data_IF_528437301460
#
_entry.id   IF_528437301460
#
_cell.length_a   1.000
_cell.length_b   1.000
_cell.length_c   1.000
_cell.angle_alpha   90.00
_cell.angle_beta   90.00
_cell.angle_gamma   90.00
#
_symmetry.space_group_name_H-M   'P 1'
#
loop_
_entity.id
_entity.type
_entity.pdbx_description
1 polymer ?
#
# COMPACT_ATOMS: atom_id res chain seq x y z
N UNK A 1 -23.65 18.34 1.34
CA UNK A 1 -22.73 17.94 0.54
C UNK A 1 -21.47 18.25 0.40
N UNK A 2 -21.72 19.78 -0.49
CA UNK A 2 -21.23 20.98 -0.90
C UNK A 2 -20.42 21.02 0.07
N UNK A 3 -21.30 21.60 1.42
CA UNK A 3 -20.63 21.84 2.41
C UNK A 3 -19.87 21.33 3.02
N UNK A 4 -19.88 19.84 3.38
CA UNK A 4 -19.44 19.10 3.78
C UNK A 4 -17.61 18.68 3.00
N UNK A 5 -18.06 18.62 1.70
CA UNK A 5 -16.64 18.54 0.86
C UNK A 5 -15.64 19.79 0.93
N UNK A 6 -16.39 21.01 0.81
CA UNK A 6 -15.41 22.15 1.02
C UNK A 6 -14.88 22.33 2.84
N UNK A 7 -15.68 21.71 3.47
CA UNK A 7 -15.05 21.55 4.90
C UNK A 7 -13.90 20.74 4.94
N UNK A 8 -14.21 19.33 4.00
CA UNK A 8 -13.00 18.45 4.36
C UNK A 8 -11.68 19.29 3.41
N UNK A 9 -11.91 19.83 2.67
CA UNK A 9 -10.73 20.38 1.57
C UNK A 9 -10.00 21.61 2.40
N UNK A 10 -11.06 22.26 2.90
CA UNK A 10 -10.43 23.95 3.86
C UNK A 10 -9.29 23.22 5.05
N UNK A 11 -10.01 21.65 5.41
CA UNK A 11 -9.11 21.10 6.67
C UNK A 11 -7.75 20.47 6.41
N UNK A 12 -7.80 20.07 4.97
CA UNK A 12 -6.42 19.23 4.40
C UNK A 12 -5.77 20.19 4.38
N UNK A 13 -5.87 21.50 3.64
CA UNK A 13 -4.82 22.49 3.59
C UNK A 13 -4.07 22.24 4.72
N UNK A 14 -4.44 22.84 6.10
CA UNK A 14 -3.39 22.99 7.30
C UNK A 14 -2.69 21.16 7.62
N UNK A 15 -3.36 20.59 7.47
CA UNK A 15 -3.25 19.12 7.53
C UNK A 15 -1.78 18.68 6.32
N UNK A 16 -1.87 19.59 5.25
CA UNK A 16 -0.45 19.09 4.11
C UNK A 16 0.61 20.03 4.64
N UNK A 17 0.11 21.24 5.19
CA UNK A 17 1.21 22.31 5.64
C UNK A 17 1.73 21.88 6.59
N UNK A 18 1.16 21.37 7.57
CA UNK A 18 1.88 20.86 8.85
C UNK A 18 2.82 19.41 8.61
N UNK A 19 1.86 18.41 7.97
CA UNK A 19 2.83 17.30 7.33
C UNK A 19 3.94 17.92 6.56
N UNK A 20 3.70 18.62 5.28
CA UNK A 20 4.89 18.84 4.41
C UNK A 20 6.32 19.56 5.36
N UNK A 21 5.60 20.41 6.42
CA UNK A 21 7.06 20.89 7.51
C UNK A 21 7.83 20.13 8.07
N UNK A 22 6.44 19.37 8.25
CA UNK A 22 7.92 18.08 9.31
C UNK A 22 8.31 17.25 8.09
N UNK A 23 7.97 16.53 7.12
CA UNK A 23 9.04 16.06 6.27
C UNK A 23 9.57 16.84 5.54
N UNK A 24 9.83 18.36 5.46
CA UNK A 24 10.61 18.84 5.34
C UNK A 24 11.64 19.37 6.38
N UNK A 25 11.51 19.71 7.43
CA UNK A 25 12.39 19.53 8.83
C UNK A 25 12.99 18.27 8.72
N UNK A 26 12.49 17.00 8.88
CA UNK A 26 13.00 15.70 9.22
C UNK A 26 14.40 15.30 7.78
N UNK A 27 13.54 15.78 6.49
CA UNK A 27 14.75 15.93 5.69
C UNK A 27 15.87 16.58 5.85
N UNK A 28 16.08 17.77 6.16
CA UNK A 28 16.47 18.69 6.59
C UNK A 28 17.78 18.59 7.45
N UNK A 29 17.01 18.13 8.67
CA UNK A 29 18.03 17.82 9.96
C UNK A 29 18.25 15.92 9.55
N UNK A 30 17.82 15.51 8.56
CA UNK A 30 19.00 13.87 7.74
C UNK A 30 20.36 14.07 8.03
N UNK A 31 20.94 13.60 8.68
CA UNK A 31 22.83 13.58 8.06
C UNK A 31 22.97 13.28 7.19
N UNK A 32 23.88 14.30 6.01
CA UNK A 32 24.16 14.06 4.73
C UNK A 32 24.02 15.47 3.88
N UNK A 33 25.20 15.02 3.04
CA UNK A 33 25.15 16.45 1.66
C UNK A 33 24.36 16.03 0.61
N UNK A 34 23.34 16.64 0.55
CA UNK A 34 22.27 16.11 -1.03
C UNK A 34 23.46 16.92 -2.52
N UNK A 35 24.42 17.48 -2.33
CA UNK A 35 24.83 18.07 -3.41
C UNK A 35 26.16 17.05 -3.26
N UNK A 36 26.71 16.46 -2.18
CA UNK A 36 27.93 15.52 -2.38
C UNK A 36 27.73 13.89 -2.45
N UNK A 37 26.44 13.83 -2.36
CA UNK A 37 25.20 12.86 -3.42
C UNK A 37 25.37 12.56 -4.43
N UNK A 38 24.74 14.09 -5.17
CA UNK A 38 24.34 14.09 -6.69
C UNK A 38 25.81 14.30 -7.34
N UNK A 39 27.46 14.92 -6.48
CA UNK A 39 28.28 14.65 -6.80
C UNK A 39 29.13 13.22 -7.37
N UNK A 40 28.78 12.36 -5.87
CA UNK A 40 29.58 11.21 -5.81
C UNK A 40 31.02 11.20 -5.65
N UNK A 41 31.56 11.04 -6.40
CA UNK A 41 33.27 10.75 -6.35
C UNK A 41 33.67 12.53 -6.77
N UNK A 42 33.25 13.40 -7.54
CA UNK A 42 33.56 14.31 -7.79
C UNK A 42 33.50 15.32 -6.71
N UNK A 43 34.37 15.74 -5.50
CA UNK A 43 34.21 16.96 -4.14
C UNK A 43 35.24 17.84 -4.75
N UNK A 44 35.24 18.75 -5.87
CA UNK A 44 35.46 19.78 -5.96
C UNK A 44 34.81 20.75 -5.20
N UNK A 45 35.82 21.43 -4.18
CA UNK A 45 35.05 22.43 -3.67
C UNK A 45 34.54 23.80 -4.34
N UNK A 46 34.84 23.95 -4.92
CA UNK A 46 33.90 25.35 -6.07
C UNK A 46 33.01 25.33 -6.38
N UNK A 47 32.68 23.67 -7.19
CA UNK A 47 31.42 23.02 -7.89
C UNK A 47 30.71 22.99 -6.71
N UNK A 48 30.85 22.50 -5.64
CA UNK A 48 29.88 22.43 -4.30
C UNK A 48 29.58 23.10 -3.72
N UNK A 49 29.95 24.60 -4.04
CA UNK A 49 29.76 26.11 -3.49
C UNK A 49 29.23 26.83 -4.96
N UNK A 50 29.10 26.33 -5.50
CA UNK A 50 28.14 26.79 -7.27
C UNK A 50 26.79 26.31 -6.54
N UNK A 51 26.74 25.17 -6.65
CA UNK A 51 25.74 24.03 -6.71
C UNK A 51 24.41 24.57 -5.52
N UNK A 52 25.63 24.65 -4.56
CA UNK A 52 24.83 25.22 -3.20
C UNK A 52 23.99 26.45 -2.93
N UNK A 53 24.61 27.50 -4.09
CA UNK A 53 23.99 28.63 -4.34
C UNK A 53 23.07 28.75 -5.11
N UNK A 54 23.39 27.73 -6.30
CA UNK A 54 22.50 27.56 -7.00
C UNK A 54 20.79 27.10 -7.04
N UNK A 55 21.04 25.92 -6.13
CA UNK A 55 19.89 25.21 -5.30
C UNK A 55 19.16 25.94 -4.14
N UNK A 56 19.83 27.45 -4.19
CA UNK A 56 19.68 27.90 -2.63
C UNK A 56 19.45 26.97 -1.42
N UNK A 57 20.39 26.07 -1.21
CA UNK A 57 20.78 25.67 0.46
C UNK A 57 21.23 26.18 1.03
N UNK A 58 22.02 27.05 0.68
CA UNK A 58 22.60 28.33 1.42
C UNK A 58 21.56 29.30 2.37
N UNK A 59 20.21 29.44 1.56
CA UNK A 59 19.36 30.22 2.44
C UNK A 59 19.14 30.00 3.77
N UNK A 60 18.86 30.66 4.17
CA UNK A 60 18.24 30.19 5.76
C UNK A 60 17.28 29.38 5.63
N UNK A 61 16.70 28.45 6.42
CA UNK A 61 15.35 27.32 6.47
C UNK A 61 13.90 27.98 6.35
N UNK A 62 13.36 28.39 6.67
CA UNK A 62 11.97 29.03 6.25
C UNK A 62 12.01 29.75 4.70
N UNK A 63 13.12 30.00 4.58
CA UNK A 63 13.14 30.71 2.84
C UNK A 63 13.14 29.41 1.79
N UNK A 64 14.13 28.20 2.33
CA UNK A 64 14.07 27.40 1.48
C UNK A 64 12.54 26.47 1.60
N UNK A 65 12.28 26.15 2.68
CA UNK A 65 10.53 25.91 2.81
C UNK A 65 9.35 26.66 2.23
N UNK A 66 9.50 27.76 1.92
CA UNK A 66 8.75 28.63 1.11
C UNK A 66 8.84 28.69 -0.18
N UNK A 67 9.88 28.77 -0.25
CA UNK A 67 10.47 28.59 -1.59
C UNK A 67 9.79 27.63 -2.54
N UNK A 68 10.56 26.36 -1.95
CA UNK A 68 9.69 25.01 -2.43
C UNK A 68 8.85 24.91 -2.24
N UNK A 69 7.47 25.73 -1.20
CA UNK A 69 6.31 25.80 -1.25
C UNK A 69 5.66 25.97 -2.31
N UNK A 70 6.00 27.22 -3.00
CA UNK A 70 5.74 28.39 -3.87
C UNK A 70 6.60 26.86 -5.26
N UNK A 71 6.95 26.79 -5.52
CA UNK A 71 6.98 25.66 -6.99
C UNK A 71 6.22 24.88 -6.75
N UNK A 72 5.95 23.98 -5.78
CA UNK A 72 4.69 22.74 -5.82
C UNK A 72 3.22 23.84 -6.08
N UNK A 73 3.44 24.64 -4.97
CA UNK A 73 1.83 25.39 -5.51
C UNK A 73 1.76 25.72 -7.37
N UNK A 74 2.90 25.91 -7.78
CA UNK A 74 2.67 25.96 -9.09
C UNK A 74 2.74 24.63 -10.04
N UNK A 75 2.68 23.69 -9.35
CA UNK A 75 2.86 22.75 -10.03
C UNK A 75 4.26 21.95 -10.33
N UNK A 76 5.17 22.76 -9.97
CA UNK A 76 6.73 22.50 -10.15
C UNK A 76 7.21 21.62 -9.04
N UNK A 77 7.33 20.31 -9.23
CA UNK A 77 8.04 19.27 -8.16
C UNK A 77 9.56 19.28 -8.08
N UNK A 78 9.92 19.95 -9.12
CA UNK A 78 11.17 19.68 -9.16
C UNK A 78 12.26 18.61 -9.86
N UNK A 79 13.29 17.99 -10.01
CA UNK A 79 14.43 16.99 -10.23
C UNK A 79 14.81 15.97 -9.45
N UNK A 80 14.54 14.87 -9.55
CA UNK A 80 15.40 14.16 -8.64
C UNK A 80 16.73 14.27 -8.94
N UNK A 81 16.88 14.41 -7.56
CA UNK A 81 18.95 14.48 -7.52
C UNK A 81 19.43 12.79 -6.39
N UNK A 82 18.27 11.90 -6.10
CA UNK A 82 18.95 10.76 -5.78
C UNK A 82 18.64 9.16 -6.58
N UNK A 83 16.80 9.37 -6.70
CA UNK A 83 16.31 7.93 -7.07
C UNK A 83 16.88 7.76 -8.72
N UNK A 84 16.29 9.18 -10.01
CA UNK A 84 16.74 9.12 -11.14
C UNK A 84 17.65 10.55 -11.48
N UNK A 85 18.62 11.06 -11.33
CA UNK A 85 19.48 11.68 -11.33
C UNK A 85 18.37 12.72 -12.63
N UNK A 86 18.17 13.79 -12.34
CA UNK A 86 17.78 14.99 -13.89
C UNK A 86 16.27 14.33 -14.40
N UNK A 87 15.54 13.05 -13.67
CA UNK A 87 14.40 13.24 -14.30
C UNK A 87 12.97 14.09 -13.37
N UNK A 88 12.20 14.31 -14.05
CA UNK A 88 10.93 15.35 -13.20
C UNK A 88 10.38 14.07 -12.05
N UNK A 89 9.99 15.03 -10.66
CA UNK A 89 9.52 13.75 -9.80
C UNK A 89 8.57 13.70 -10.51
N UNK A 90 7.38 14.18 -10.56
CA UNK A 90 5.96 13.78 -11.44
C UNK A 90 6.05 13.03 -12.10
N UNK A 91 7.08 12.63 -12.91
CA UNK A 91 6.87 11.47 -13.68
C UNK A 91 7.25 10.12 -12.52
N UNK A 92 8.17 10.56 -11.83
CA UNK A 92 8.75 9.20 -10.79
C UNK A 92 7.36 8.57 -10.31
N UNK A 93 6.61 10.19 -9.44
CA UNK A 93 5.51 9.76 -8.33
C UNK A 93 4.96 8.98 -9.08
N UNK A 94 4.28 9.27 -10.42
CA UNK A 94 3.37 8.70 -11.64
C UNK A 94 3.57 7.19 -11.90
N UNK A 95 4.99 6.92 -11.89
CA UNK A 95 5.25 5.41 -12.47
C UNK A 95 5.20 4.82 -10.72
N UNK A 96 5.87 5.11 -9.84
CA UNK A 96 5.73 4.91 -8.54
C UNK A 96 4.06 4.42 -8.27
N UNK A 97 3.20 5.43 -8.84
CA UNK A 97 1.71 5.70 -8.53
C UNK A 97 1.01 4.14 -9.09
N UNK A 98 1.32 3.85 -10.47
CA UNK A 98 1.12 3.03 -11.30
C UNK A 98 1.33 1.73 -10.60
N UNK A 99 2.42 1.29 -10.27
CA UNK A 99 3.04 0.19 -9.33
C UNK A 99 2.19 -0.07 -8.07
N UNK A 100 2.22 0.84 -7.67
CA UNK A 100 1.54 0.84 -6.32
C UNK A 100 -0.37 0.32 -6.66
N UNK A 101 -0.89 0.96 -7.33
CA UNK A 101 -2.21 0.77 -7.85
C UNK A 101 -2.70 -0.42 -8.26
N UNK A 102 -1.49 -1.02 -8.90
CA UNK A 102 -1.69 -2.42 -9.61
C UNK A 102 -1.36 -3.30 -7.90
N UNK A 103 -0.21 -3.78 -7.15
CA UNK A 103 -0.10 -4.29 -6.48
C UNK A 103 -0.88 -4.19 -5.14
N UNK A 104 -1.61 -3.18 -4.86
CA UNK A 104 -3.04 -2.69 -3.97
C UNK A 104 -4.13 -3.69 -4.66
N UNK A 105 -4.29 -3.46 -5.76
CA UNK A 105 -5.38 -4.60 -6.41
C UNK A 105 -5.34 -5.89 -6.53
N UNK A 106 -4.15 -6.77 -6.70
CA UNK A 106 -3.51 -8.01 -6.60
C UNK A 106 -3.65 -8.40 -4.90
N UNK A 107 -3.30 -7.33 -3.70
CA UNK A 107 -3.21 -7.47 -2.56
C UNK A 107 -4.89 -7.53 -2.21
N UNK A 108 -5.56 -6.80 -2.66
CA UNK A 108 -7.26 -6.80 -2.79
C UNK A 108 -7.94 -8.08 -3.28
N UNK A 109 -7.79 -8.75 -4.64
CA UNK A 109 -8.07 -9.75 -4.86
C UNK A 109 -7.88 -11.12 -3.99
N UNK A 110 -6.65 -10.82 -3.76
CA UNK A 110 -5.92 -12.34 -2.83
C UNK A 110 -6.68 -12.20 -1.19
N UNK A 111 -6.86 -10.90 -0.74
CA UNK A 111 -7.55 -10.76 0.64
C UNK A 111 -9.41 -11.16 0.41
N UNK A 112 -9.78 -10.44 -0.69
CA UNK A 112 -11.57 -10.94 -1.00
C UNK A 112 -11.23 -12.89 -1.10
N UNK A 113 -10.44 -13.39 -1.97
CA UNK A 113 -10.21 -14.43 -2.54
C UNK A 113 -10.39 -15.29 -0.94
N UNK A 114 -9.61 -15.06 -0.14
CA UNK A 114 -9.80 -15.67 1.24
C UNK A 114 -10.59 -15.26 2.05
N UNK A 115 -10.56 -13.96 2.13
CA UNK A 115 -11.52 -13.67 3.34
C UNK A 115 -13.14 -13.98 3.23
N UNK A 116 -13.53 -13.95 2.21
CA UNK A 116 -15.23 -13.59 1.80
C UNK A 116 -15.67 -15.21 2.46
N UNK A 117 -14.87 -16.38 1.40
CA UNK A 117 -15.46 -17.71 1.25
C UNK A 117 -14.78 -18.05 3.50
N UNK A 118 -13.87 -17.76 3.67
CA UNK A 118 -13.30 -18.07 5.21
C UNK A 118 -14.38 -17.76 6.04
N UNK A 119 -15.16 -16.13 5.86
CA UNK A 119 -15.86 -15.58 6.23
C UNK A 119 -17.59 -16.25 6.91
N UNK A 120 -17.81 -16.46 5.47
CA UNK A 120 -19.03 -17.19 5.26
C UNK A 120 -19.42 -18.59 5.94
N UNK A 121 -17.86 -19.07 5.87
CA UNK A 121 -18.07 -20.93 6.33
C UNK A 121 -17.85 -20.57 7.60
N UNK A 122 -17.08 -19.62 8.33
CA UNK A 122 -17.24 -19.18 9.63
C UNK A 122 -18.42 -18.80 10.06
N UNK A 123 -19.57 -17.89 9.55
CA UNK A 123 -20.39 -17.51 10.17
C UNK A 123 -21.73 -18.74 9.69
N UNK A 124 -21.61 -19.46 8.97
CA UNK A 124 -22.72 -21.10 8.60
C UNK A 124 -22.26 -22.02 9.43
N UNK A 125 -20.66 -21.97 9.87
CA UNK A 125 -20.53 -23.24 10.53
C UNK A 125 -20.39 -22.87 11.98
N UNK A 126 -21.15 -21.92 12.73
CA UNK A 126 -20.86 -20.79 14.11
C UNK A 126 -20.40 -22.02 14.65
N UNK A 127 -18.96 -22.24 16.00
CA UNK A 127 -18.46 -23.11 16.96
C UNK A 127 -18.34 -24.34 16.70
N UNK A 128 -18.38 -24.73 15.30
CA UNK A 128 -18.19 -26.02 14.86
C UNK A 128 -16.61 -25.69 14.90
N UNK A 129 -15.19 -27.07 14.66
CA UNK A 129 -14.05 -27.21 14.15
C UNK A 129 -13.72 -26.20 13.00
N UNK A 130 -14.09 -26.22 12.07
CA UNK A 130 -14.14 -25.29 10.78
C UNK A 130 -13.81 -23.45 11.27
N UNK A 131 -14.92 -23.25 12.07
CA UNK A 131 -14.92 -21.73 12.39
C UNK A 131 -13.50 -21.55 13.28
N UNK A 132 -13.08 -22.29 14.31
CA UNK A 132 -12.15 -22.14 15.50
C UNK A 132 -10.90 -22.43 14.19
N UNK A 133 -10.80 -23.45 13.04
CA UNK A 133 -9.75 -23.42 12.52
C UNK A 133 -9.47 -22.20 11.83
N UNK A 134 -10.60 -21.22 11.15
CA UNK A 134 -10.70 -20.51 10.37
C UNK A 134 -9.89 -18.96 11.18
N UNK A 135 -10.93 -19.07 12.00
CA UNK A 135 -10.52 -17.99 13.23
C UNK A 135 -8.95 -17.79 13.29
N UNK A 136 -8.25 -19.37 14.06
CA UNK A 136 -6.97 -19.37 14.38
C UNK A 136 -6.06 -19.42 13.13
N UNK A 137 -6.80 -19.73 12.06
CA UNK A 137 -5.43 -19.19 10.45
C UNK A 137 -5.64 -17.58 10.25
N UNK A 138 -6.89 -17.39 10.82
CA UNK A 138 -6.70 -15.93 10.24
C UNK A 138 -6.15 -14.94 11.48
N UNK A 139 -5.94 -15.32 12.63
CA UNK A 139 -5.34 -14.91 13.70
C UNK A 139 -3.81 -15.05 13.59
N UNK A 140 -3.05 -16.06 13.03
CA UNK A 140 -1.84 -16.27 12.34
C UNK A 140 -1.55 -15.67 11.50
N UNK A 141 -2.14 -15.38 10.36
CA UNK A 141 -2.24 -14.27 9.20
C UNK A 141 -1.92 -13.03 9.36
N UNK A 142 -2.79 -12.39 10.93
CA UNK A 142 -2.43 -10.67 11.25
C UNK A 142 -1.25 -10.99 12.08
N UNK A 143 -1.01 -12.09 12.89
CA UNK A 143 -0.01 -11.99 13.93
C UNK A 143 1.52 -12.37 13.24
N UNK A 144 1.55 -12.51 12.31
CA UNK A 144 2.66 -12.66 11.54
C UNK A 144 3.13 -10.93 10.65
N UNK A 145 4.28 -10.00 11.31
CA UNK A 145 4.91 -8.97 10.61
C UNK A 145 4.51 -9.80 8.78
N UNK A 146 4.28 -8.30 7.93
CA UNK A 146 4.04 -8.39 6.32
C UNK A 146 5.20 -8.29 6.34
N UNK A 147 6.67 -7.91 6.76
CA UNK A 147 7.76 -7.98 6.02
C UNK A 147 8.51 -9.40 6.40
N UNK A 148 8.75 -9.70 7.22
CA UNK A 148 8.73 -11.62 7.65
C UNK A 148 8.12 -12.30 7.09
N UNK A 149 6.90 -12.13 6.54
CA UNK A 149 6.56 -13.01 6.00
C UNK A 149 6.72 -12.92 4.46
N UNK A 150 7.09 -11.79 3.75
CA UNK A 150 7.45 -11.09 2.52
C UNK A 150 8.96 -12.02 2.93
N UNK A 151 9.65 -11.83 3.71
CA UNK A 151 11.40 -12.88 3.60
C UNK A 151 11.27 -13.90 3.26
N UNK A 152 10.00 -14.81 4.61
CA UNK A 152 10.17 -15.89 3.90
C UNK A 152 9.23 -16.55 2.86
N UNK A 153 8.54 -16.46 2.42
CA UNK A 153 8.08 -16.01 0.76
C UNK A 153 9.43 -15.93 0.05
N UNK A 154 10.03 -14.93 -0.18
CA UNK A 154 11.12 -15.15 -0.75
C UNK A 154 11.86 -16.21 -0.88
N UNK A 155 12.39 -16.36 0.28
CA UNK A 155 13.64 -17.31 0.93
C UNK A 155 12.90 -18.80 0.49
N UNK A 156 11.54 -19.44 0.63
CA UNK A 156 10.93 -20.33 0.09
C UNK A 156 11.11 -20.09 -1.20
N UNK A 157 10.40 -19.33 -2.54
CA UNK A 157 9.99 -19.31 -3.54
C UNK A 157 11.58 -19.28 -4.40
N UNK A 158 12.30 -17.70 -3.99
CA UNK A 158 13.52 -17.47 -4.92
C UNK A 158 14.85 -18.38 -4.30
N UNK A 159 14.95 -18.63 -3.46
CA UNK A 159 15.88 -19.10 -2.72
C UNK A 159 15.98 -20.04 -2.79
N UNK A 160 15.11 -21.35 -2.05
CA UNK A 160 14.74 -23.02 -1.58
C UNK A 160 14.25 -23.37 -3.21
N UNK A 161 12.97 -22.45 -3.81
CA UNK A 161 12.32 -23.48 -5.08
C UNK A 161 13.16 -22.52 -6.32
N UNK A 162 14.13 -21.97 -5.70
CA UNK A 162 15.02 -21.25 -7.02
C UNK A 162 14.22 -20.57 -8.69
N UNK A 163 12.92 -19.65 -7.98
CA UNK A 163 12.35 -19.41 -9.07
C UNK A 163 12.83 -18.15 -9.00
N UNK A 164 12.69 -17.38 -10.67
CA UNK A 164 13.09 -16.33 -11.03
C UNK A 164 12.70 -15.26 -10.54
N UNK A 165 11.36 -15.46 -10.33
CA UNK A 165 10.33 -14.21 -9.64
C UNK A 165 10.05 -14.02 -8.37
N UNK A 166 10.91 -15.04 -7.83
CA UNK A 166 10.40 -15.17 -6.55
C UNK A 166 11.80 -13.93 -5.28
N UNK A 167 12.32 -13.63 -6.15
CA UNK A 167 13.43 -12.72 -5.40
C UNK A 167 13.16 -11.47 -5.68
N UNK A 168 11.87 -10.82 -6.05
CA UNK A 168 11.40 -9.31 -5.96
C UNK A 168 11.48 -8.78 -7.59
N UNK A 169 11.34 -7.69 -7.84
CA UNK A 169 11.30 -7.01 -9.02
C UNK A 169 9.95 -6.37 -9.22
N UNK A 170 9.87 -6.07 -10.86
CA UNK A 170 8.76 -5.62 -11.09
C UNK A 170 9.31 -5.36 -12.87
N UNK A 171 7.96 -5.98 -13.24
CA UNK A 171 8.15 -6.42 -15.07
C UNK A 171 6.80 -5.84 -15.06
N UNK A 172 6.90 -4.82 -15.94
CA UNK A 172 5.92 -3.57 -16.58
C UNK A 172 4.52 -4.70 -17.32
N UNK A 173 3.23 -4.84 -17.25
CA UNK A 173 2.22 -5.12 -17.58
C UNK A 173 2.67 -5.24 -19.31
N UNK A 174 3.16 -4.30 -19.66
CA UNK A 174 3.53 -4.11 -21.26
C UNK A 174 4.48 -5.23 -21.99
N UNK A 175 5.16 -5.69 -21.31
CA UNK A 175 6.25 -6.50 -20.60
C UNK A 175 5.57 -8.27 -20.81
N UNK A 176 4.64 -8.14 -20.20
CA UNK A 176 3.59 -9.89 -20.49
C UNK A 176 3.11 -9.60 -19.13
N UNK A 177 1.97 -9.66 -19.32
CA UNK A 177 0.76 -9.91 -18.15
C UNK A 177 1.25 -10.77 -16.96
N UNK A 178 1.97 -12.15 -17.79
CA UNK A 178 2.21 -13.06 -16.54
C UNK A 178 3.10 -13.62 -15.69
N UNK A 179 4.45 -12.86 -16.52
CA UNK A 179 5.68 -12.59 -16.06
C UNK A 179 5.17 -11.61 -15.00
N UNK A 180 4.35 -10.47 -15.27
CA UNK A 180 3.89 -9.30 -14.32
C UNK A 180 3.62 -9.62 -13.08
N UNK A 181 2.63 -10.53 -13.23
CA UNK A 181 1.82 -11.50 -11.87
C UNK A 181 2.33 -12.29 -11.06
N UNK A 182 3.28 -13.05 -11.84
CA UNK A 182 4.85 -13.91 -11.46
C UNK A 182 5.40 -12.78 -9.96
N UNK A 183 6.40 -11.93 -10.67
CA UNK A 183 6.08 -10.94 -9.84
C UNK A 183 6.15 -10.33 -8.47
N UNK A 184 4.44 -9.75 -9.15
CA UNK A 184 3.66 -9.22 -8.19
C UNK A 184 3.68 -10.09 -7.11
N UNK A 185 2.90 -11.63 -7.36
CA UNK A 185 2.38 -12.44 -6.46
C UNK A 185 2.90 -12.52 -5.18
N UNK A 186 4.28 -12.70 -4.67
CA UNK A 186 4.59 -12.97 -3.53
C UNK A 186 4.20 -11.86 -2.38
N UNK A 187 4.51 -10.45 -3.48
CA UNK A 187 4.16 -9.24 -2.53
C UNK A 187 2.46 -8.80 -1.97
N UNK A 188 1.72 -9.63 -3.52
CA UNK A 188 0.03 -9.48 -2.95
C UNK A 188 0.08 -10.60 -2.04
N UNK A 189 0.59 -11.99 -1.89
CA UNK A 189 0.16 -12.45 -1.36
C UNK A 189 0.02 -12.05 0.36
N UNK A 190 2.00 -11.37 0.61
CA UNK A 190 2.02 -11.10 1.88
C UNK A 190 0.97 -9.62 2.01
N UNK A 191 0.79 -8.89 1.92
CA UNK A 191 -0.08 -7.73 1.84
C UNK A 191 -1.34 -8.07 2.17
N UNK A 192 -2.45 -9.44 1.57
CA UNK A 192 -3.14 -9.76 0.51
C UNK A 192 -3.96 -10.92 1.96
N UNK A 193 -2.87 -11.53 2.28
CA UNK A 193 -3.34 -11.96 3.63
C UNK A 193 -3.53 -11.28 4.98
N UNK A 194 -2.52 -10.43 5.23
CA UNK A 194 -3.37 -9.53 6.35
C UNK A 194 -3.98 -8.78 6.26
N UNK A 195 -4.66 -8.03 5.25
CA UNK A 195 -5.69 -7.54 4.95
C UNK A 195 -7.26 -8.60 4.69
N UNK A 196 -6.94 -9.86 4.37
CA UNK A 196 -8.09 -10.71 4.24
C UNK A 196 -8.44 -11.52 5.95
N UNK A 197 -7.46 -11.37 6.79
CA UNK A 197 -8.30 -11.31 7.93
C UNK A 197 -8.89 -10.33 8.82
N UNK A 198 -9.08 -9.07 8.23
CA UNK A 198 -9.60 -7.88 8.90
C UNK A 198 -10.59 -8.01 8.09
N UNK A 199 -10.91 -8.34 6.62
CA UNK A 199 -12.16 -8.06 6.01
C UNK A 199 -12.72 -9.66 6.20
N UNK A 200 -12.49 -10.56 7.01
CA UNK A 200 -12.79 -11.95 7.38
C UNK A 200 -13.58 -11.48 8.02
N UNK A 201 -13.40 -10.98 9.56
CA UNK A 201 -14.21 -10.66 10.33
C UNK A 201 -15.32 -9.66 10.06
N UNK A 202 -15.43 -8.94 8.88
CA UNK A 202 -16.41 -8.45 8.76
C UNK A 202 -17.59 -8.81 8.14
N UNK A 203 -16.85 -9.61 7.16
CA UNK A 203 -17.73 -10.59 6.43
C UNK A 203 -18.24 -11.47 7.28
N UNK A 204 -17.52 -11.79 8.39
CA UNK A 204 -18.54 -13.14 9.39
C UNK A 204 -19.77 -12.61 10.13
N UNK A 205 -19.38 -10.82 10.96
CA UNK A 205 -20.21 -10.09 11.42
C UNK A 205 -21.57 -9.66 10.65
N UNK A 206 -21.14 -9.36 9.30
CA UNK A 206 -21.92 -8.82 8.53
C UNK A 206 -22.85 -10.10 7.87
N UNK A 207 -22.29 -11.66 7.63
CA UNK A 207 -22.93 -12.87 7.47
C UNK A 207 -23.99 -13.33 8.95
N UNK A 208 -23.44 -13.12 9.87
CA UNK A 208 -24.53 -13.34 11.39
C UNK A 208 -25.35 -12.45 11.79
N UNK A 209 -25.43 -11.04 11.08
CA UNK A 209 -26.16 -10.30 11.14
C UNK A 209 -27.47 -10.49 9.98
N UNK A 210 -27.02 -10.86 8.78
CA UNK A 210 -28.28 -11.08 7.70
C UNK A 210 -28.47 -12.73 7.96
N UNK A 211 -27.99 -13.49 8.53
CA UNK A 211 -28.32 -14.76 8.62
C UNK A 211 -29.75 -14.35 9.92
N UNK A 212 -29.79 -13.67 10.41
CA UNK A 212 -30.06 -13.29 11.95
C UNK A 212 -32.01 -12.99 11.15
N UNK A 213 -31.64 -12.15 10.14
CA UNK A 213 -32.95 -11.87 9.45
C UNK A 213 -33.97 -12.60 8.63
N UNK A 214 -35.55 -12.07 8.63
CA UNK A 214 -36.92 -12.68 8.99
C UNK A 214 -37.17 -13.61 7.50
N UNK A 215 -36.21 -12.81 6.69
CA UNK A 215 -36.04 -13.43 5.22
C UNK A 215 -35.65 -14.67 5.27
N UNK A 216 -34.66 -15.02 5.95
CA UNK A 216 -34.09 -15.97 6.38
C UNK A 216 -34.51 -16.96 7.04
N UNK A 217 -34.87 -16.36 7.67
CA UNK A 217 -36.17 -17.63 9.08
C UNK A 217 -37.47 -18.26 7.98
N UNK A 218 -37.65 -17.88 7.14
CA UNK A 218 -39.16 -18.13 6.30
C UNK A 218 -38.30 -18.39 5.00
N UNK A 219 -37.44 -18.94 4.34
CA UNK A 219 -36.32 -19.49 3.70
C UNK A 219 -36.16 -20.77 4.19
N UNK A 220 -35.38 -20.92 5.56
CA UNK A 220 -35.17 -22.19 6.35
C UNK A 220 -36.58 -22.76 6.84
N UNK A 221 -37.75 -22.30 7.12
CA UNK A 221 -38.96 -22.77 6.89
C UNK A 221 -39.78 -23.72 5.73
N UNK A 222 -39.01 -22.79 4.66
CA UNK A 222 -39.60 -23.92 2.91
C UNK A 222 -38.51 -24.72 3.37
N UNK A 223 -37.68 -25.08 4.44
CA UNK A 223 -36.58 -26.13 3.67
C UNK A 223 -35.61 -26.05 2.92
N UNK A 224 -35.01 -24.88 2.47
CA UNK A 224 -34.42 -24.07 1.95
C UNK A 224 -32.51 -24.48 2.67
N UNK A 225 -31.86 -25.02 2.10
CA UNK A 225 -30.21 -25.21 2.93
C UNK A 225 -30.04 -23.50 3.02
N UNK A 226 -28.84 -23.73 4.01
CA UNK A 226 -28.22 -22.20 4.74
C UNK A 226 -27.35 -21.95 3.21
N UNK A 227 -26.60 -22.77 2.91
CA UNK A 227 -26.00 -22.48 1.71
C UNK A 227 -27.09 -21.69 0.55
N UNK A 228 -27.73 -22.81 -0.01
CA UNK A 228 -28.28 -22.42 -1.21
C UNK A 228 -29.18 -20.85 -0.93
N UNK A 229 -29.30 -19.99 0.60
CA UNK A 229 -29.73 -18.68 0.79
C UNK A 229 -28.62 -18.22 0.97
N UNK A 230 -27.58 -18.60 0.49
CA UNK A 230 -26.66 -17.70 0.73
C UNK A 230 -26.04 -17.50 -1.10
N UNK A 231 -26.25 -18.29 -2.02
CA UNK A 231 -26.45 -18.38 -2.91
C UNK A 231 -26.99 -17.22 -4.00
N UNK A 232 -28.60 -17.27 -3.45
CA UNK A 232 -29.52 -17.20 -4.24
C UNK A 232 -30.25 -15.39 -3.88
N UNK A 233 -29.08 -14.95 -3.24
CA UNK A 233 -28.98 -13.37 -2.63
C UNK A 233 -28.18 -12.92 -3.06
#
# INVERSE_FOLDING_TARGET
MIIYLLKRLLLAVPTLLIASFFIFSLVHLAPGDPIRGMLGQYQDPELIAQLREAMGLDLPFHIQYVRWLGKIARGDLGISITVKKGAAVAELILQRFAVTLELATFSLVIALLIAIPTGIISALRQNKLSDHISRLVALAGVSIPNFFLGILLILLVGVYLRQPWGAGGYVPISRGFAKNLAHMFLPAVALGTAYSAIIMRMMRSAMLDAMSQDFVRTARAMGIAPWEIVRRD
#
